data_IF_331182924395
#
_entry.id   IF_331182924395
#
_cell.length_a   1.000
_cell.length_b   1.000
_cell.length_c   1.000
_cell.angle_alpha   90.00
_cell.angle_beta   90.00
_cell.angle_gamma   90.00
#
_symmetry.space_group_name_H-M   'P 1'
#
loop_
_entity.id
_entity.type
_entity.pdbx_description
1 polymer ?
#
# COMPACT_ATOMS: atom_id res chain seq x y z
N UNK A 1 10.76 2.11 -3.55
CA UNK A 1 11.50 3.57 -4.07
C UNK A 1 11.74 4.28 -2.78
N UNK A 2 12.77 5.03 -2.58
CA UNK A 2 12.97 6.11 -2.39
C UNK A 2 12.36 7.08 -2.67
N UNK A 3 11.39 7.87 -1.71
CA UNK A 3 10.37 8.59 -1.29
C UNK A 3 11.26 9.96 -1.44
N UNK A 4 10.44 10.79 -2.45
CA UNK A 4 11.33 12.26 -3.12
C UNK A 4 10.22 12.82 -2.48
N UNK A 5 9.26 13.07 -1.70
CA UNK A 5 7.96 13.58 -1.52
C UNK A 5 6.75 13.16 -2.17
N UNK A 6 6.48 11.94 -2.55
CA UNK A 6 5.88 11.70 -2.82
C UNK A 6 4.64 10.77 -2.30
N UNK A 7 2.71 11.30 -2.56
CA UNK A 7 2.16 10.97 -1.43
C UNK A 7 1.86 9.91 -1.68
N UNK A 8 1.62 8.44 -1.06
CA UNK A 8 1.34 7.47 -0.95
C UNK A 8 1.64 6.40 0.11
N UNK A 9 1.21 4.98 0.02
CA UNK A 9 1.52 4.20 0.75
C UNK A 9 3.00 3.34 1.34
N UNK A 10 3.74 3.21 2.06
CA UNK A 10 4.67 2.98 2.52
C UNK A 10 5.20 1.27 2.95
N UNK A 11 6.03 0.89 3.26
CA UNK A 11 6.57 -0.20 3.89
C UNK A 11 6.92 0.05 5.25
N UNK A 12 6.09 -0.73 6.38
CA UNK A 12 5.49 -0.82 7.44
C UNK A 12 5.64 -2.03 8.07
N UNK A 13 6.02 -2.43 9.63
CA UNK A 13 5.54 -3.26 10.50
C UNK A 13 4.09 -2.91 10.98
N UNK A 14 3.08 -3.84 11.13
CA UNK A 14 1.89 -3.89 11.41
C UNK A 14 1.71 -4.95 12.23
N UNK A 15 0.70 -4.65 13.80
CA UNK A 15 0.74 -5.31 14.45
C UNK A 15 -0.56 -6.07 13.83
N UNK A 16 -1.02 -7.28 13.89
CA UNK A 16 -1.83 -7.65 13.95
C UNK A 16 -2.80 -9.10 15.12
N UNK A 17 -3.10 -9.75 14.98
CA UNK A 17 -4.05 -11.02 15.49
C UNK A 17 -3.12 -11.98 16.00
N UNK A 18 -2.20 -12.42 14.41
CA UNK A 18 -1.84 -13.41 14.53
C UNK A 18 0.06 -12.97 14.56
N UNK A 19 0.34 -11.52 15.12
CA UNK A 19 1.87 -11.30 15.15
C UNK A 19 1.90 -10.02 14.49
N UNK A 20 3.21 -10.00 13.99
CA UNK A 20 3.45 -8.76 13.16
C UNK A 20 4.35 -9.08 11.97
N UNK A 21 3.25 -8.21 10.87
CA UNK A 21 3.43 -8.67 9.12
C UNK A 21 4.31 -7.38 8.86
N UNK A 22 5.27 -7.60 7.83
CA UNK A 22 5.74 -6.80 6.82
C UNK A 22 4.66 -6.37 5.74
N UNK A 23 3.99 -5.07 5.95
CA UNK A 23 2.58 -4.36 4.52
C UNK A 23 3.59 -3.59 4.48
N UNK A 24 2.30 -3.41 3.30
CA UNK A 24 2.42 -1.62 2.62
C UNK A 24 1.07 -1.02 3.27
N UNK A 25 1.45 0.34 4.10
CA UNK A 25 0.55 0.42 4.58
C UNK A 25 -0.09 2.15 3.87
N UNK A 26 -0.82 2.50 3.28
CA UNK A 26 -1.47 4.14 2.84
C UNK A 26 -1.48 4.82 3.57
N UNK A 27 -1.47 6.36 3.70
CA UNK A 27 -1.71 7.34 4.77
C UNK A 27 -3.00 7.18 4.92
N UNK A 28 -3.96 6.77 4.79
CA UNK A 28 -5.85 6.81 4.86
C UNK A 28 -6.04 5.55 5.98
N UNK A 29 -5.19 4.45 6.29
CA UNK A 29 -5.19 3.78 6.71
C UNK A 29 -4.67 4.29 8.65
N UNK A 30 -3.40 5.33 8.20
CA UNK A 30 -2.99 5.89 9.52
C UNK A 30 -4.09 6.96 10.65
N UNK A 31 -4.49 6.32 11.11
CA UNK A 31 -5.12 7.87 12.88
C UNK A 31 -4.21 8.90 12.65
N UNK A 32 -4.83 10.28 12.10
CA UNK A 32 -3.78 11.19 11.98
C UNK A 32 -4.01 12.07 13.52
N UNK A 33 -4.45 11.71 14.22
CA UNK A 33 -4.63 11.97 15.80
C UNK A 33 -3.59 11.45 16.30
N UNK A 34 -3.29 9.74 16.00
CA UNK A 34 -2.02 9.28 16.58
C UNK A 34 -0.75 10.04 16.16
N UNK A 35 -0.66 10.74 16.97
CA UNK A 35 1.36 11.68 16.92
C UNK A 35 2.37 10.48 16.31
N UNK A 36 2.41 9.62 16.89
CA UNK A 36 3.66 8.55 16.67
C UNK A 36 3.92 7.46 15.48
N UNK A 37 2.20 7.24 15.29
CA UNK A 37 2.19 6.44 14.04
C UNK A 37 2.61 7.64 12.39
N UNK A 38 1.75 8.88 12.96
CA UNK A 38 2.44 10.19 11.84
C UNK A 38 3.62 10.23 12.24
N UNK A 39 4.14 10.10 13.05
CA UNK A 39 6.08 10.28 12.94
C UNK A 39 6.40 9.34 12.56
N UNK A 40 6.34 8.22 12.49
CA UNK A 40 6.36 6.86 11.61
C UNK A 40 6.40 7.06 10.31
N UNK A 41 5.61 7.63 9.88
CA UNK A 41 4.80 7.83 8.41
C UNK A 41 5.84 8.85 7.92
N UNK A 42 6.57 9.66 8.25
CA UNK A 42 7.14 11.06 8.09
C UNK A 42 8.56 10.86 7.81
N UNK A 43 8.61 9.65 8.58
CA UNK A 43 10.40 9.12 8.96
C UNK A 43 10.71 8.00 7.89
N UNK A 44 9.25 7.89 7.19
CA UNK A 44 9.21 6.65 6.07
C UNK A 44 10.30 7.13 5.23
N UNK A 45 11.49 6.26 4.94
CA UNK A 45 12.49 6.47 3.90
C UNK A 45 12.18 6.15 2.27
N UNK A 46 10.76 5.67 2.04
CA UNK A 46 10.33 4.41 0.95
C UNK A 46 8.53 4.45 1.43
N UNK A 47 8.13 4.82 -0.66
CA UNK A 47 7.26 4.53 -0.94
C UNK A 47 7.00 3.40 -1.54
N UNK A 48 5.82 2.91 -1.76
CA UNK A 48 5.23 1.32 -2.85
C UNK A 48 5.26 2.10 -4.33
N UNK A 49 6.03 1.94 -5.13
CA UNK A 49 5.33 1.84 -6.35
C UNK A 49 4.40 1.38 -7.09
N UNK A 50 3.86 0.17 -6.86
CA UNK A 50 2.73 -0.40 -6.81
C UNK A 50 3.32 -1.79 -7.74
N UNK A 51 4.76 -1.98 -7.58
CA UNK A 51 5.35 -2.85 -8.36
C UNK A 51 5.63 -4.38 -7.19
N UNK A 52 4.77 -5.46 -7.74
CA UNK A 52 4.85 -6.34 -6.33
C UNK A 52 5.06 -7.95 -7.66
N UNK A 53 5.92 -9.03 -7.37
CA UNK A 53 6.12 -10.25 -7.86
C UNK A 53 5.36 -11.23 -6.42
N UNK A 54 4.26 -11.96 -6.90
CA UNK A 54 3.42 -12.47 -6.49
C UNK A 54 3.56 -14.05 -6.70
N UNK A 55 4.35 -15.11 -5.67
CA UNK A 55 3.98 -16.49 -6.10
C UNK A 55 3.01 -16.83 -5.54
N UNK A 56 2.26 -17.70 -6.58
CA UNK A 56 0.90 -18.31 -6.10
C UNK A 56 1.28 -19.56 -5.65
N UNK A 57 2.04 -19.86 -5.54
CA UNK A 57 2.38 -21.55 -5.27
C UNK A 57 3.48 -21.35 -3.79
N UNK A 58 3.53 -22.20 -2.77
CA UNK A 58 4.33 -22.31 -1.68
C UNK A 58 5.49 -23.06 -2.21
N UNK A 59 6.00 -22.85 -1.33
CA UNK A 59 7.98 -23.66 -1.60
C UNK A 59 7.64 -25.25 -1.97
N UNK A 60 6.68 -25.75 -1.86
CA UNK A 60 6.61 -27.69 -2.70
C UNK A 60 6.14 -27.61 -3.26
N UNK A 61 5.53 -26.08 -4.51
CA UNK A 61 4.71 -26.14 -5.44
C UNK A 61 3.30 -26.39 -5.75
N UNK A 62 2.52 -26.55 -4.14
CA UNK A 62 1.13 -25.89 -3.85
C UNK A 62 0.86 -24.87 -4.27
N UNK A 63 -0.46 -25.02 -5.22
CA UNK A 63 -1.46 -23.50 -5.23
C UNK A 63 -1.77 -22.84 -4.12
N UNK A 64 -1.69 -22.05 -3.94
CA UNK A 64 -2.29 -21.51 -2.57
C UNK A 64 -3.31 -20.42 -2.95
N UNK A 65 -4.35 -20.15 -2.25
CA UNK A 65 -5.33 -19.37 -2.74
C UNK A 65 -4.92 -18.08 -1.55
N UNK A 66 -4.90 -16.79 -2.36
CA UNK A 66 -4.14 -15.51 -1.61
C UNK A 66 -5.72 -15.05 -0.44
N UNK A 67 -6.54 -15.23 -1.07
CA UNK A 67 -8.00 -14.96 -0.20
C UNK A 67 -8.00 -15.49 1.24
N UNK A 68 -7.35 -16.73 1.30
CA UNK A 68 -7.37 -17.19 2.54
C UNK A 68 -6.24 -16.28 3.56
N UNK A 69 -5.21 -15.51 3.21
CA UNK A 69 -4.77 -14.71 3.73
C UNK A 69 -5.01 -13.17 4.55
N UNK A 70 -5.52 -12.63 3.36
CA UNK A 70 -6.34 -11.37 3.86
C UNK A 70 -7.05 -11.23 5.30
N UNK A 71 -6.74 -9.95 5.77
CA UNK A 71 -7.64 -9.41 6.96
C UNK A 71 -8.71 -9.03 6.86
N UNK A 72 -9.71 -9.66 6.82
CA UNK A 72 -11.58 -9.31 7.11
C UNK A 72 -11.73 -8.44 7.93
N UNK A 73 -11.05 -8.14 8.96
CA UNK A 73 -11.30 -7.30 10.11
C UNK A 73 -11.13 -5.61 9.76
N UNK A 74 -10.21 -5.77 8.91
CA UNK A 74 -9.52 -4.63 8.40
C UNK A 74 -10.10 -3.58 7.40
N UNK A 75 -10.45 -2.33 7.59
CA UNK A 75 -10.99 -1.83 6.97
C UNK A 75 -10.99 -0.11 7.26
N UNK A 76 -11.21 1.06 6.08
CA UNK A 76 -10.29 2.22 6.96
C UNK A 76 -11.66 3.20 6.05
N UNK A 77 -11.86 4.41 6.59
CA UNK A 77 -13.08 5.12 6.03
C UNK A 77 -12.51 6.24 5.53
N UNK A 78 -13.14 6.51 3.98
CA UNK A 78 -12.38 7.46 3.14
C UNK A 78 -13.46 8.74 3.03
N UNK A 79 -13.23 9.86 2.23
CA UNK A 79 -14.19 10.52 1.62
C UNK A 79 -13.56 10.60 0.43
N UNK A 80 -14.99 10.94 -0.44
CA UNK A 80 -15.03 10.52 -1.28
C UNK A 80 -16.27 11.46 -2.16
N UNK A 81 -15.64 12.53 -3.34
CA UNK A 81 -16.74 13.01 -3.77
C UNK A 81 -17.54 11.92 -5.23
N UNK A 82 -19.05 11.32 -4.66
CA UNK A 82 -20.11 10.97 -5.86
C UNK A 82 -20.88 11.58 -5.93
N UNK A 83 -20.92 12.11 -7.20
CA UNK A 83 -22.38 12.49 -7.94
C UNK A 83 -21.86 13.95 -7.46
N UNK A 84 -20.45 14.90 -7.34
CA UNK A 84 -20.79 16.07 -6.86
C UNK A 84 -21.25 15.97 -4.86
N UNK A 85 -21.49 15.07 -4.40
CA UNK A 85 -21.66 15.08 -2.84
C UNK A 85 -20.54 14.46 -2.17
N UNK A 86 -20.30 15.27 -0.80
CA UNK A 86 -19.48 14.34 -0.06
C UNK A 86 -19.83 13.09 0.24
N UNK A 87 -19.13 12.22 0.29
CA UNK A 87 -19.70 11.05 1.30
C UNK A 87 -18.38 10.17 1.69
N UNK A 88 -19.13 9.40 3.24
CA UNK A 88 -17.94 8.85 3.77
C UNK A 88 -18.33 7.38 3.23
N UNK A 89 -16.92 6.81 2.64
CA UNK A 89 -16.80 5.49 2.50
C UNK A 89 -16.11 4.40 3.38
N UNK A 90 -16.61 3.25 3.38
CA UNK A 90 -15.67 2.09 3.87
C UNK A 90 -15.25 1.22 2.73
N UNK A 91 -13.76 1.66 3.07
CA UNK A 91 -12.71 0.56 1.87
C UNK A 91 -12.46 -0.53 2.89
N UNK A 92 -12.63 -1.56 1.74
CA UNK A 92 -12.25 -2.61 2.13
C UNK A 92 -11.08 -3.21 1.53
N UNK A 93 -9.69 -4.67 2.37
CA UNK A 93 -8.64 -4.23 1.80
C UNK A 93 -8.58 -4.43 0.11
N UNK A 94 -7.68 -4.03 -0.47
CA UNK A 94 -7.45 -4.10 -1.43
C UNK A 94 -6.03 -4.70 -1.73
N UNK A 95 -5.65 -5.35 -2.82
CA UNK A 95 -4.18 -6.22 -2.76
C UNK A 95 -3.09 -6.20 -1.97
N UNK A 96 -2.75 -4.74 -1.83
CA UNK A 96 -1.54 -4.35 -1.04
C UNK A 96 -1.86 -3.48 0.12
N UNK A 97 -3.24 -3.53 0.43
CA UNK A 97 -3.43 -2.38 1.59
C UNK A 97 -4.55 -2.91 2.59
N UNK A 98 -4.08 -4.24 2.47
CA UNK A 98 -4.47 -5.77 4.19
C UNK A 98 -5.21 -6.53 2.85
N UNK A 99 -4.90 -7.14 1.77
CA UNK A 99 -5.10 -8.71 1.26
C UNK A 99 -3.92 -9.36 1.12
N UNK A 100 -2.40 -8.51 1.84
CA UNK A 100 -1.15 -9.25 2.01
C UNK A 100 -0.92 -9.10 3.58
N UNK A 101 -2.04 -8.96 4.43
CA UNK A 101 -1.86 -8.84 5.93
C UNK A 101 -0.96 -10.46 6.48
N UNK A 102 -1.68 -11.43 5.85
CA UNK A 102 -0.51 -12.68 6.50
C UNK A 102 -0.25 -13.35 5.38
N UNK A 103 0.88 -12.36 4.14
CA UNK A 103 1.93 -13.01 3.27
C UNK A 103 3.44 -13.25 4.02
N UNK A 104 3.98 -13.87 3.19
CA UNK A 104 5.21 -13.52 3.63
C UNK A 104 5.88 -12.56 2.81
N UNK A 105 6.36 -11.49 3.25
CA UNK A 105 6.74 -10.60 2.55
C UNK A 105 7.89 -10.36 2.95
N UNK A 106 8.80 -9.61 1.76
CA UNK A 106 10.29 -8.94 1.46
C UNK A 106 10.06 -7.90 0.83
N UNK A 107 10.73 -6.60 1.07
CA UNK A 107 10.91 -5.22 0.51
C UNK A 107 12.03 -5.13 -0.11
N UNK A 108 12.16 -4.70 -1.63
CA UNK A 108 13.16 -4.58 -2.22
C UNK A 108 13.17 -3.14 -2.57
N UNK A 109 14.28 -2.27 -2.77
CA UNK A 109 14.83 -0.91 -2.85
C UNK A 109 14.96 -1.35 -4.44
N UNK A 110 14.01 -0.41 -5.32
CA UNK A 110 14.31 -0.88 -7.14
C UNK A 110 14.88 1.26 -7.03
N UNK A 111 15.37 1.31 -8.18
CA UNK A 111 16.15 2.64 -8.74
C UNK A 111 14.82 3.44 -8.74
N UNK A 112 14.64 5.01 -8.62
CA UNK A 112 13.67 5.61 -8.94
C UNK A 112 12.91 5.87 -10.78
N UNK A 113 14.17 5.55 -11.27
CA UNK A 113 13.94 5.26 -12.59
C UNK A 113 13.04 3.68 -12.93
N UNK A 114 13.04 3.37 -12.51
CA UNK A 114 11.47 2.45 -12.78
C UNK A 114 10.51 2.41 -12.18
N UNK A 115 10.00 3.65 -11.88
CA UNK A 115 8.60 4.45 -11.47
C UNK A 115 8.22 5.52 -12.18
N UNK A 116 7.29 5.36 -12.71
CA UNK A 116 7.06 6.78 -13.90
C UNK A 116 5.10 6.44 -13.81
N UNK A 117 5.20 7.28 -12.80
CA UNK A 117 3.45 7.47 -12.63
C UNK A 117 2.62 8.06 -13.02
N UNK A 118 1.39 8.31 -14.05
CA UNK A 118 0.99 8.84 -14.81
C UNK A 118 -0.47 9.68 -13.22
N UNK A 119 -0.69 10.79 -12.25
CA UNK A 119 -1.45 10.90 -11.15
C UNK A 119 -2.69 12.02 -12.61
N UNK A 120 -2.01 12.37 -13.07
CA UNK A 120 -2.86 13.73 -13.60
C UNK A 120 -2.23 13.68 -15.56
N UNK A 121 -3.08 14.69 -16.14
CA UNK A 121 -3.15 14.35 -17.81
C UNK A 121 -1.94 14.99 -18.03
N UNK A 122 -1.42 16.19 -17.79
CA UNK A 122 0.03 16.60 -17.65
C UNK A 122 1.29 15.78 -17.18
N UNK A 123 1.17 14.71 -16.58
CA UNK A 123 2.15 13.76 -16.42
C UNK A 123 2.25 13.03 -17.62
N UNK A 124 1.24 12.93 -18.73
CA UNK A 124 2.14 12.13 -19.81
C UNK A 124 2.93 13.30 -20.75
N UNK A 125 3.20 14.19 -20.19
CA UNK A 125 3.99 15.18 -20.87
C UNK A 125 5.47 15.19 -20.29
N UNK A 126 5.90 14.14 -19.17
CA UNK A 126 7.26 13.60 -19.15
C UNK A 126 7.89 13.25 -20.04
N UNK A 127 9.13 13.30 -20.59
CA UNK A 127 10.14 12.97 -20.89
C UNK A 127 9.94 11.55 -21.19
N UNK A 128 9.48 10.74 -19.96
CA UNK A 128 9.79 9.31 -19.65
C UNK A 128 8.25 8.59 -20.41
N UNK A 129 7.48 9.73 -20.89
CA UNK A 129 6.19 8.96 -21.31
C UNK A 129 5.80 9.28 -22.57
N UNK A 130 6.77 9.86 -23.17
CA UNK A 130 6.82 10.35 -24.68
C UNK A 130 7.58 9.58 -25.83
#
# INVERSE_FOLDING_TARGET
>A
VKNQGEPGGGPFWVNEKRGKSLQIVESAQIDAEDKKAMDMLQSGTHFNPVDIVCSLNDLYGMRQDLLRFVDKDSAFVTRKMIEGQEALVIEWPGLWNGAMADWNTIFVEVPISTFNPVKRVTDLLRPYHQ
#
